data_IF_259609844245
#
_entry.id   IF_259609844245
#
_cell.length_a   1.000
_cell.length_b   1.000
_cell.length_c   1.000
_cell.angle_alpha   90.00
_cell.angle_beta   90.00
_cell.angle_gamma   90.00
#
_symmetry.space_group_name_H-M   'P 1'
#
loop_
_entity.id
_entity.type
_entity.pdbx_description
1 polymer ?
#
# COMPACT_ATOMS: atom_id res chain seq x y z
N UNK A 1 25.70 4.81 -9.61
CA UNK A 1 24.64 3.89 -10.62
C UNK A 1 23.43 4.66 -10.35
N UNK A 2 22.52 4.90 -11.33
CA UNK A 2 20.95 5.49 -11.23
C UNK A 2 20.67 4.26 -11.35
N UNK A 3 19.55 3.61 -10.46
CA UNK A 3 18.29 2.87 -10.84
C UNK A 3 17.24 3.06 -11.20
N UNK A 4 17.28 2.58 -12.34
CA UNK A 4 15.86 2.84 -13.15
C UNK A 4 14.81 1.72 -12.96
N UNK A 5 13.72 2.62 -12.32
CA UNK A 5 12.41 1.94 -12.12
C UNK A 5 11.13 2.24 -12.63
N UNK A 6 10.49 0.84 -12.46
CA UNK A 6 9.34 0.39 -13.19
C UNK A 6 8.15 0.45 -11.87
N UNK A 7 7.25 1.05 -12.02
CA UNK A 7 5.96 1.21 -11.05
C UNK A 7 4.88 0.63 -11.38
N UNK A 8 4.64 -0.74 -11.18
CA UNK A 8 3.32 -1.33 -11.62
C UNK A 8 1.89 -1.20 -10.84
N UNK A 9 0.94 -1.11 -11.04
CA UNK A 9 0.07 -1.01 -10.21
C UNK A 9 0.19 0.47 -8.74
N UNK A 10 0.44 1.11 -9.92
CA UNK A 10 1.29 2.34 -8.96
C UNK A 10 0.45 3.11 -8.09
N UNK A 11 -0.99 3.03 -7.80
CA UNK A 11 -1.80 4.11 -6.98
C UNK A 11 -1.26 5.42 -6.90
N UNK A 12 -1.28 6.13 -6.05
CA UNK A 12 -0.75 7.27 -5.78
C UNK A 12 0.76 7.82 -6.02
N UNK A 13 1.71 5.83 -6.36
CA UNK A 13 3.35 6.41 -6.41
C UNK A 13 3.51 5.97 -4.91
N UNK A 14 3.24 4.79 -4.32
CA UNK A 14 3.82 4.33 -2.88
C UNK A 14 5.30 3.92 -3.10
N UNK A 15 5.65 3.55 -3.97
CA UNK A 15 7.13 3.06 -4.14
C UNK A 15 7.94 4.24 -4.39
N UNK A 16 7.75 5.48 -5.25
CA UNK A 16 7.68 6.57 -5.61
C UNK A 16 8.09 7.60 -4.35
N UNK A 17 7.30 7.68 -3.35
CA UNK A 17 7.10 8.43 -2.15
C UNK A 17 8.46 7.95 -1.24
N UNK A 18 8.74 6.77 -1.41
CA UNK A 18 9.44 5.92 -0.18
C UNK A 18 10.73 6.21 -1.23
N UNK A 19 11.36 6.26 -2.61
CA UNK A 19 12.82 6.40 -2.65
C UNK A 19 13.15 8.14 -3.09
N UNK A 20 11.70 9.17 -3.34
CA UNK A 20 11.73 10.53 -2.47
C UNK A 20 12.41 10.61 -1.20
N UNK A 21 12.08 10.17 0.19
CA UNK A 21 12.31 9.94 1.08
C UNK A 21 14.05 9.32 1.30
N UNK A 22 14.32 8.31 0.38
CA UNK A 22 15.36 7.75 0.70
C UNK A 22 16.76 8.81 -0.14
N UNK A 23 16.15 9.83 -1.16
CA UNK A 23 17.20 10.44 -1.81
C UNK A 23 17.01 11.75 -0.91
N UNK A 24 16.46 12.07 -0.04
CA UNK A 24 16.59 12.81 0.87
C UNK A 24 17.35 12.52 2.12
N UNK A 25 17.44 11.58 2.91
CA UNK A 25 18.02 10.75 3.95
C UNK A 25 19.63 10.19 3.51
N UNK A 26 19.69 9.94 2.17
CA UNK A 26 20.72 9.44 1.33
C UNK A 26 21.07 9.98 0.31
N UNK A 27 21.89 11.70 0.02
CA UNK A 27 21.78 12.24 -1.04
C UNK A 27 22.27 11.70 -2.06
N UNK A 28 23.77 10.96 -2.10
CA UNK A 28 24.25 10.09 -3.18
C UNK A 28 23.55 9.05 -3.95
N UNK A 29 22.53 8.36 -3.57
CA UNK A 29 21.63 7.46 -3.85
C UNK A 29 20.76 8.29 -5.45
N UNK A 30 21.03 7.70 -6.11
CA UNK A 30 20.04 8.10 -7.38
C UNK A 30 19.03 7.12 -8.32
N UNK A 31 18.24 7.76 -8.33
CA UNK A 31 17.01 6.74 -8.76
C UNK A 31 16.03 7.42 -10.36
N UNK A 32 15.51 7.06 -11.19
CA UNK A 32 14.78 7.55 -11.85
C UNK A 32 13.48 6.44 -12.15
N UNK A 33 12.50 6.86 -11.93
CA UNK A 33 11.10 6.48 -12.59
C UNK A 33 10.94 6.75 -13.67
N UNK A 34 11.11 5.24 -14.92
CA UNK A 34 11.12 5.81 -16.18
C UNK A 34 9.57 5.15 -16.44
N UNK A 35 8.98 5.27 -15.95
CA UNK A 35 7.12 4.68 -16.33
C UNK A 35 6.41 3.80 -15.12
N UNK A 36 4.74 3.70 -15.22
CA UNK A 36 4.38 3.67 -14.50
C UNK A 36 2.92 2.86 -15.09
N UNK A 37 2.44 1.72 -14.91
CA UNK A 37 1.25 1.63 -14.70
C UNK A 37 0.37 1.74 -13.94
N UNK A 38 -1.26 2.52 -14.63
CA UNK A 38 -2.43 2.54 -13.31
C UNK A 38 -3.30 2.86 -13.99
N UNK A 39 -4.47 1.47 -14.04
CA UNK A 39 -5.69 2.48 -14.54
C UNK A 39 -6.53 2.79 -14.31
N UNK A 40 -6.57 3.52 -13.03
CA UNK A 40 -7.12 3.83 -12.36
C UNK A 40 -6.79 5.65 -12.32
N UNK A 41 -8.40 6.48 -13.86
CA UNK A 41 -7.21 7.97 -13.36
C UNK A 41 -7.58 8.46 -12.46
N UNK A 42 -8.45 8.45 -11.40
CA UNK A 42 -8.18 9.32 -10.05
C UNK A 42 -6.70 9.16 -9.43
N UNK A 43 -6.17 7.84 -9.64
CA UNK A 43 -4.40 7.50 -9.21
C UNK A 43 -3.66 7.70 -10.01
N UNK A 44 -3.99 7.80 -11.53
CA UNK A 44 -2.82 8.32 -12.22
C UNK A 44 -2.66 10.05 -12.28
N UNK A 45 -3.97 10.72 -11.62
CA UNK A 45 -4.17 12.34 -11.29
C UNK A 45 -3.06 12.18 -10.09
N UNK A 46 -3.46 11.85 -8.86
CA UNK A 46 -2.88 11.63 -8.04
C UNK A 46 -1.21 11.22 -7.92
N UNK A 47 -0.86 10.41 -8.79
CA UNK A 47 0.05 10.04 -9.18
C UNK A 47 1.32 11.32 -10.28
N UNK A 48 0.70 12.06 -10.53
CA UNK A 48 1.42 12.97 -11.92
C UNK A 48 1.47 14.15 -11.16
N UNK A 49 0.72 14.03 -10.30
CA UNK A 49 0.66 15.83 -9.18
C UNK A 49 1.42 15.89 -8.85
N UNK A 50 2.35 14.09 -8.13
CA UNK A 50 2.99 14.32 -6.76
C UNK A 50 4.54 13.70 -7.31
N UNK A 51 4.70 13.04 -8.80
CA UNK A 51 5.79 12.66 -9.24
C UNK A 51 6.39 13.04 -10.81
N UNK A 52 7.33 13.47 -10.98
CA UNK A 52 8.04 13.79 -11.85
C UNK A 52 9.46 13.07 -12.36
N UNK A 53 10.29 12.70 -13.67
CA UNK A 53 11.22 12.32 -13.78
C UNK A 53 12.07 13.38 -13.32
N UNK A 54 13.53 12.83 -13.46
CA UNK A 54 14.71 13.87 -13.26
C UNK A 54 14.77 15.07 -14.00
N UNK A 55 14.01 15.20 -14.89
CA UNK A 55 13.92 16.60 -15.61
C UNK A 55 12.55 17.07 -15.67
N UNK A 56 11.68 16.93 -14.63
CA UNK A 56 10.91 17.83 -14.59
C UNK A 56 9.63 17.68 -15.44
N UNK A 57 9.98 16.38 -16.06
CA UNK A 57 8.53 15.98 -16.89
C UNK A 57 7.48 15.07 -16.02
N UNK A 58 6.33 14.95 -16.65
CA UNK A 58 5.31 13.69 -16.53
C UNK A 58 5.95 12.50 -16.61
N UNK A 59 5.89 11.48 -15.73
CA UNK A 59 6.25 10.00 -15.94
C UNK A 59 5.09 9.57 -16.74
N UNK A 60 5.69 8.75 -17.73
CA UNK A 60 4.75 7.83 -19.00
C UNK A 60 4.11 6.77 -17.84
N UNK A 61 2.59 7.06 -18.12
CA UNK A 61 1.54 6.13 -17.74
C UNK A 61 1.17 5.05 -18.87
N UNK A 62 1.31 3.62 -18.36
CA UNK A 62 1.19 3.07 -19.56
C UNK A 62 0.00 2.19 -19.50
N UNK A 63 -1.24 2.70 -18.88
CA UNK A 63 -2.48 2.24 -18.64
C UNK A 63 -2.58 0.98 -17.61
N UNK A 64 -3.51 -0.11 -18.21
CA UNK A 64 -3.96 -0.80 -17.96
C UNK A 64 -2.73 -2.57 -17.85
N UNK A 65 -2.33 -2.92 -16.89
CA UNK A 65 -0.88 -3.41 -17.44
C UNK A 65 -1.14 -4.73 -18.48
N UNK A 66 -2.88 -5.22 -17.85
CA UNK A 66 -3.22 -6.49 -18.59
C UNK A 66 -2.87 -6.09 -20.47
N UNK A 67 -2.99 -4.65 -21.00
CA UNK A 67 -2.72 -4.17 -21.99
C UNK A 67 -1.35 -4.19 -22.79
N UNK A 68 -0.45 -4.24 -21.42
CA UNK A 68 1.03 -3.67 -21.64
C UNK A 68 1.70 -4.98 -22.78
N UNK A 69 2.52 -4.18 -24.32
CA UNK A 69 3.11 -5.47 -24.41
C UNK A 69 4.44 -4.83 -24.01
N UNK A 70 4.97 -6.02 -23.32
CA UNK A 70 6.23 -5.36 -22.42
C UNK A 70 7.73 -5.13 -23.12
N UNK A 71 7.62 -5.80 -24.60
CA UNK A 71 8.80 -5.25 -25.55
C UNK A 71 8.63 -3.39 -25.55
N UNK A 72 7.53 -2.81 -25.67
CA UNK A 72 7.13 -1.18 -25.52
C UNK A 72 7.51 -0.34 -24.47
N UNK A 73 8.06 -1.37 -22.94
CA UNK A 73 8.40 -0.74 -22.29
C UNK A 73 10.00 -0.58 -22.49
N UNK A 74 10.77 0.49 -21.20
CA UNK A 74 12.16 1.08 -21.77
C UNK A 74 12.17 -0.01 -20.84
N UNK A 75 14.24 -0.30 -20.98
CA UNK A 75 14.60 -1.16 -19.77
C UNK A 75 14.96 -0.70 -18.45
N UNK A 76 14.48 -1.06 -17.11
CA UNK A 76 15.09 -0.91 -15.95
C UNK A 76 15.16 -2.00 -14.90
N UNK A 77 15.95 -1.66 -13.80
CA UNK A 77 16.64 -2.50 -13.18
C UNK A 77 16.07 -2.80 -12.08
N UNK A 78 14.60 -2.31 -11.56
CA UNK A 78 13.90 -2.72 -10.65
C UNK A 78 12.54 -2.47 -10.60
N UNK A 79 11.44 -3.90 -10.76
CA UNK A 79 10.01 -3.06 -10.87
C UNK A 79 9.64 -3.79 -9.62
N UNK A 80 8.63 -2.52 -9.68
CA UNK A 80 7.91 -2.41 -8.11
C UNK A 80 6.40 -2.81 -8.55
N UNK A 81 5.66 -3.43 -7.30
CA UNK A 81 4.09 -3.59 -7.37
C UNK A 81 3.58 -4.42 -6.66
N UNK A 82 2.74 -3.39 -6.64
CA UNK A 82 1.13 -3.72 -4.84
C UNK A 82 0.44 -4.40 -5.59
N UNK A 83 0.05 -5.90 -6.66
CA UNK A 83 -0.87 -6.40 -7.18
C UNK A 83 -2.24 -6.57 -6.25
N UNK A 84 -3.31 -6.50 -7.14
CA UNK A 84 -4.26 -7.03 -6.19
C UNK A 84 -4.71 -8.66 -6.18
N UNK A 85 -4.99 -8.62 -4.83
CA UNK A 85 -5.69 -10.17 -4.44
C UNK A 85 -6.96 -10.49 -5.34
N UNK A 86 -7.24 -9.99 -6.05
CA UNK A 86 -8.60 -10.85 -7.00
C UNK A 86 -8.79 -12.19 -6.05
N UNK A 87 -10.08 -12.92 -5.72
CA UNK A 87 -10.30 -13.94 -4.98
C UNK A 87 -10.59 -14.66 -6.88
N UNK A 88 -9.74 -16.00 -6.90
CA UNK A 88 -9.77 -16.47 -8.07
C UNK A 88 -11.42 -16.73 -8.38
N UNK A 89 -12.23 -16.58 -9.13
CA UNK A 89 -13.61 -16.78 -9.57
C UNK A 89 -12.88 -18.04 -10.01
N UNK A 90 -14.29 -18.86 -9.74
CA UNK A 90 -14.08 -20.22 -10.47
C UNK A 90 -14.28 -20.42 -11.64
N UNK A 91 -15.36 -19.18 -12.30
CA UNK A 91 -15.38 -19.24 -13.38
C UNK A 91 -14.02 -18.94 -14.33
N UNK A 92 -12.96 -18.51 -13.99
CA UNK A 92 -11.49 -18.35 -14.84
C UNK A 92 -11.00 -19.71 -15.32
N UNK A 93 -11.74 -21.26 -14.22
CA UNK A 93 -11.95 -22.52 -14.63
C UNK A 93 -12.08 -22.91 -15.96
N UNK A 94 -12.95 -22.25 -16.34
CA UNK A 94 -14.33 -22.87 -17.52
C UNK A 94 -13.78 -22.46 -19.19
N UNK A 95 -13.13 -21.50 -18.93
CA UNK A 95 -12.27 -21.10 -20.58
C UNK A 95 -11.45 -21.71 -20.96
N UNK A 96 -11.55 -22.51 -21.85
CA UNK A 96 -10.87 -23.45 -22.48
C UNK A 96 -9.83 -23.51 -23.00
N UNK A 97 -9.31 -24.52 -23.48
CA UNK A 97 -7.50 -25.48 -23.74
C UNK A 97 -6.50 -24.72 -23.94
N UNK A 98 -6.44 -23.42 -24.15
CA UNK A 98 -5.79 -22.50 -24.81
C UNK A 98 -5.21 -21.61 -23.51
N UNK A 99 -5.78 -21.61 -22.77
CA UNK A 99 -5.38 -20.89 -21.35
C UNK A 99 -4.83 -21.29 -19.86
N UNK A 100 -3.17 -21.84 -20.71
CA UNK A 100 -2.39 -22.38 -19.99
C UNK A 100 -2.03 -21.65 -18.39
N UNK A 101 -2.52 -20.77 -18.58
CA UNK A 101 -1.91 -19.64 -17.19
C UNK A 101 -3.16 -19.06 -16.58
N UNK A 102 -4.56 -18.97 -17.03
CA UNK A 102 -5.70 -18.80 -16.44
C UNK A 102 -5.82 -17.22 -16.40
N UNK A 103 -5.90 -16.80 -17.31
CA UNK A 103 -5.99 -15.15 -17.59
C UNK A 103 -6.63 -14.17 -16.33
N UNK A 104 -6.65 -14.77 -15.55
CA UNK A 104 -7.68 -13.55 -14.32
C UNK A 104 -6.46 -13.55 -13.22
N UNK A 105 -5.26 -13.46 -13.19
CA UNK A 105 -4.47 -13.42 -12.41
C UNK A 105 -3.49 -12.33 -12.70
N UNK A 106 -3.46 -11.00 -11.81
CA UNK A 106 -2.63 -9.81 -12.41
C UNK A 106 -0.95 -10.01 -12.29
N UNK A 107 -0.55 -11.58 -11.08
CA UNK A 107 0.46 -11.93 -11.02
C UNK A 107 0.78 -12.75 -12.55
N UNK A 108 0.46 -12.85 -13.67
CA UNK A 108 0.73 -13.64 -14.89
C UNK A 108 1.50 -12.55 -15.88
N UNK A 109 0.86 -11.10 -15.61
CA UNK A 109 1.23 -9.89 -16.18
C UNK A 109 2.69 -9.38 -15.70
N UNK A 110 2.70 -9.56 -14.48
CA UNK A 110 4.07 -9.20 -14.18
C UNK A 110 4.89 -10.50 -14.50
N UNK A 111 4.86 -11.66 -14.42
CA UNK A 111 5.82 -12.84 -15.15
C UNK A 111 6.04 -12.31 -16.61
N UNK A 112 5.07 -12.00 -17.49
CA UNK A 112 5.12 -11.63 -18.75
C UNK A 112 6.15 -10.36 -18.92
N UNK A 113 6.16 -9.15 -17.94
CA UNK A 113 6.79 -8.13 -18.21
C UNK A 113 7.95 -8.37 -17.94
N UNK A 114 8.51 -8.93 -16.58
CA UNK A 114 9.70 -9.83 -16.26
C UNK A 114 10.44 -10.82 -17.31
N UNK A 115 9.25 -11.42 -17.51
CA UNK A 115 10.44 -12.59 -18.48
C UNK A 115 11.23 -11.36 -19.74
N UNK A 116 10.11 -10.55 -20.33
CA UNK A 116 11.34 -10.18 -21.57
C UNK A 116 12.10 -8.89 -20.89
N UNK A 117 12.29 -8.29 -19.75
CA UNK A 117 12.87 -6.76 -19.45
C UNK A 117 13.71 -7.36 -18.59
N UNK A 118 13.66 -8.79 -17.68
CA UNK A 118 14.79 -9.22 -16.78
C UNK A 118 15.23 -8.53 -15.60
N UNK A 119 14.57 -7.98 -14.78
CA UNK A 119 14.71 -6.71 -14.24
C UNK A 119 15.71 -7.32 -13.15
N UNK A 120 16.71 -6.35 -12.99
CA UNK A 120 17.77 -7.35 -11.78
C UNK A 120 17.33 -7.30 -10.52
N UNK A 121 15.58 -6.37 -10.42
CA UNK A 121 15.80 -6.26 -9.02
C UNK A 121 13.77 -6.25 -9.05
N UNK A 122 13.36 -7.23 -8.50
CA UNK A 122 12.05 -7.06 -8.18
C UNK A 122 11.36 -7.17 -6.59
N UNK A 123 10.11 -6.02 -6.80
CA UNK A 123 9.69 -5.71 -4.69
C UNK A 123 8.08 -6.27 -5.49
N UNK A 124 7.73 -7.02 -4.88
CA UNK A 124 5.88 -7.03 -4.68
C UNK A 124 5.35 -6.88 -3.39
N UNK A 125 4.29 -6.45 -3.23
CA UNK A 125 3.24 -6.19 -1.88
C UNK A 125 2.03 -6.97 -2.50
N UNK A 126 1.19 -7.70 -1.22
CA UNK A 126 0.21 -7.89 -1.27
C UNK A 126 -0.13 -8.30 -0.14
N UNK A 127 -1.80 -8.22 0.34
CA UNK A 127 -2.22 -8.44 1.40
C UNK A 127 -2.13 -10.01 1.74
N UNK A 128 -1.53 -10.20 3.41
CA UNK A 128 -1.49 -10.73 4.18
C UNK A 128 -2.05 -12.53 3.91
N UNK A 129 -3.65 -12.16 3.39
CA UNK A 129 -4.22 -13.06 2.95
C UNK A 129 -4.16 -13.97 1.89
N UNK A 130 -3.08 -13.21 0.81
CA UNK A 130 -2.29 -13.92 -0.14
C UNK A 130 -1.24 -15.32 0.26
N UNK A 131 -1.10 -14.99 1.39
CA UNK A 131 -0.71 -16.22 2.18
C UNK A 131 -1.32 -17.44 2.58
N UNK A 132 -2.66 -17.53 2.46
CA UNK A 132 -3.33 -18.66 2.66
C UNK A 132 -3.15 -19.77 1.88
N UNK A 133 -3.60 -20.93 2.34
CA UNK A 133 -3.23 -22.45 1.90
C UNK A 133 -3.56 -22.33 0.42
N UNK A 134 -5.22 -21.77 0.04
CA UNK A 134 -5.37 -21.64 -1.42
C UNK A 134 -4.61 -21.59 -2.79
N UNK A 135 -3.92 -20.65 -1.93
CA UNK A 135 -2.96 -19.54 -2.87
C UNK A 135 -1.30 -20.52 -2.89
N UNK A 136 -1.38 -20.89 -2.46
CA UNK A 136 0.26 -22.43 -2.35
C UNK A 136 0.80 -22.94 -3.97
N UNK A 137 -0.83 -23.08 -4.94
CA UNK A 137 0.00 -23.47 -5.74
C UNK A 137 0.49 -21.82 -6.54
N UNK A 138 0.03 -21.24 -6.41
CA UNK A 138 0.35 -19.24 -7.21
C UNK A 138 1.99 -19.00 -6.76
N UNK A 139 2.09 -19.17 -5.59
CA UNK A 139 3.38 -19.37 -4.58
C UNK A 139 4.33 -19.95 -5.36
N UNK A 140 4.09 -21.56 -5.55
CA UNK A 140 4.60 -22.72 -6.20
C UNK A 140 5.24 -22.31 -8.09
N UNK A 141 3.89 -21.64 -8.65
CA UNK A 141 4.24 -21.67 -9.75
C UNK A 141 5.36 -20.43 -9.82
N UNK A 142 5.03 -18.75 -9.08
CA UNK A 142 6.01 -17.58 -9.21
C UNK A 142 7.05 -18.22 -8.79
N UNK A 143 7.31 -19.02 -7.96
CA UNK A 143 8.72 -19.93 -7.13
C UNK A 143 9.64 -20.16 -8.89
N UNK A 144 9.16 -21.16 -8.92
CA UNK A 144 9.73 -21.90 -10.19
C UNK A 144 9.77 -21.07 -11.49
N UNK A 145 8.71 -20.11 -11.64
CA UNK A 145 9.11 -18.96 -12.75
C UNK A 145 10.22 -18.03 -12.63
N UNK A 146 10.20 -17.72 -11.45
CA UNK A 146 11.40 -16.80 -11.47
C UNK A 146 12.36 -17.86 -11.10
N UNK A 147 12.98 -18.62 -10.92
CA UNK A 147 14.20 -19.65 -11.03
C UNK A 147 14.60 -19.50 -12.47
N UNK A 148 13.42 -20.33 -13.51
CA UNK A 148 13.94 -20.31 -14.45
C UNK A 148 14.33 -19.17 -15.45
N UNK A 149 13.92 -18.12 -14.96
CA UNK A 149 14.37 -16.83 -15.12
C UNK A 149 15.76 -16.03 -14.79
N UNK A 150 16.31 -17.07 -13.61
CA UNK A 150 17.43 -17.21 -13.22
C UNK A 150 17.44 -16.21 -11.84
N UNK A 151 16.35 -16.01 -11.54
CA UNK A 151 16.75 -15.19 -9.73
C UNK A 151 17.55 -16.14 -8.72
N UNK A 152 17.76 -17.06 -8.76
CA UNK A 152 18.37 -18.42 -8.30
C UNK A 152 17.51 -19.43 -7.95
N UNK A 153 18.40 -20.16 -6.82
CA UNK A 153 17.59 -21.61 -6.34
C UNK A 153 16.33 -20.76 -5.77
N UNK A 154 16.30 -20.22 -4.67
CA UNK A 154 15.49 -19.79 -3.62
C UNK A 154 15.41 -18.32 -4.01
N UNK A 155 14.53 -18.15 -4.94
CA UNK A 155 14.71 -16.50 -5.62
C UNK A 155 13.55 -15.55 -5.07
N UNK A 156 12.64 -16.27 -4.06
CA UNK A 156 11.82 -15.38 -3.82
C UNK A 156 12.15 -15.23 -1.84
N UNK A 157 12.62 -13.85 -1.69
CA UNK A 157 12.28 -13.83 0.06
C UNK A 157 11.00 -13.00 0.64
N UNK A 158 9.94 -13.42 0.96
CA UNK A 158 8.86 -13.18 1.90
C UNK A 158 8.78 -13.17 2.92
N UNK A 159 8.14 -12.10 3.52
CA UNK A 159 7.88 -11.92 4.95
C UNK A 159 6.27 -10.54 5.28
N UNK A 160 5.86 -11.12 6.38
CA UNK A 160 4.58 -10.21 6.76
C UNK A 160 4.89 -9.31 7.71
N UNK A 161 4.96 -8.10 7.07
CA UNK A 161 5.17 -6.81 8.10
C UNK A 161 3.65 -6.24 8.83
N UNK A 162 4.05 -5.63 9.77
CA UNK A 162 2.60 -4.86 10.16
C UNK A 162 3.15 -3.33 10.55
N UNK A 163 2.45 -2.11 9.89
CA UNK A 163 2.51 -0.93 10.02
C UNK A 163 2.89 -0.44 11.50
N UNK A 164 2.24 -0.69 12.32
CA UNK A 164 2.00 -0.42 14.05
C UNK A 164 3.74 -0.91 14.65
N UNK A 165 4.40 -2.08 13.88
CA UNK A 165 5.53 -2.21 14.47
C UNK A 165 7.11 -1.55 13.69
N UNK A 166 6.42 -0.32 12.86
CA UNK A 166 7.21 0.14 12.07
C UNK A 166 6.85 2.30 12.15
N UNK A 167 6.35 2.35 13.27
CA UNK A 167 6.27 3.59 14.04
C UNK A 167 4.69 4.18 13.51
N UNK A 168 3.78 3.36 12.82
CA UNK A 168 2.57 4.24 12.07
C UNK A 168 1.33 3.04 13.26
N UNK A 169 0.13 3.82 13.61
CA UNK A 169 -0.56 3.66 14.70
C UNK A 169 -1.79 3.30 14.40
N UNK A 170 -1.36 2.03 12.93
CA UNK A 170 -2.33 0.98 12.03
C UNK A 170 -2.18 -0.16 12.24
N UNK A 171 -3.09 -1.43 12.32
CA UNK A 171 -2.77 -2.15 12.62
C UNK A 171 -2.95 -3.04 10.91
N UNK A 172 -1.61 -2.67 10.38
CA UNK A 172 -2.12 -3.16 9.13
C UNK A 172 -0.77 -3.78 8.56
N UNK A 173 -1.24 -5.31 8.46
CA UNK A 173 -0.58 -6.44 7.67
C UNK A 173 -0.34 -7.02 6.38
N UNK A 174 0.81 -6.85 6.13
CA UNK A 174 1.06 -6.70 4.50
C UNK A 174 2.34 -7.89 4.02
N UNK A 175 2.30 -8.35 3.07
CA UNK A 175 2.97 -9.91 2.40
C UNK A 175 3.90 -8.70 1.73
N UNK A 176 5.59 -9.21 1.93
CA UNK A 176 6.32 -8.32 0.95
C UNK A 176 6.97 -9.13 0.64
N UNK A 177 7.48 -9.24 -0.62
CA UNK A 177 8.08 -10.31 -1.40
C UNK A 177 9.58 -9.69 -2.29
N UNK A 178 10.78 -9.83 -2.16
CA UNK A 178 11.78 -9.33 -3.13
C UNK A 178 12.46 -10.57 -3.71
N UNK A 179 13.21 -9.99 -4.99
CA UNK A 179 14.01 -11.47 -5.76
C UNK A 179 14.98 -10.26 -6.23
N UNK A 180 16.18 -10.92 -6.60
CA UNK A 180 17.64 -10.45 -7.47
C UNK A 180 17.70 -11.39 -8.21
N UNK A 181 17.87 -11.09 -9.58
CA UNK A 181 18.62 -12.09 -10.96
C UNK A 181 20.25 -11.98 -9.73
N UNK A 182 20.48 -13.54 -10.56
CA UNK A 182 21.45 -13.91 -9.72
C UNK A 182 21.17 -14.83 -8.48
N UNK A 183 20.43 -14.39 -7.92
CA UNK A 183 20.26 -14.80 -6.27
C UNK A 183 20.50 -13.44 -5.46
N UNK A 184 20.20 -14.23 -3.96
CA UNK A 184 20.42 -13.40 -3.18
C UNK A 184 21.40 -14.25 -2.10
N UNK A 185 22.06 -13.42 -1.25
CA UNK A 185 22.88 -14.40 -0.36
C UNK A 185 22.39 -14.90 1.02
N UNK A 186 22.60 -15.99 1.51
CA UNK A 186 21.56 -16.64 2.81
C UNK A 186 21.92 -15.80 3.83
N UNK A 187 22.38 -14.52 4.07
CA UNK A 187 22.68 -13.73 5.10
C UNK A 187 21.37 -12.85 4.82
N UNK A 188 21.14 -12.18 3.85
CA UNK A 188 19.89 -11.69 3.27
C UNK A 188 18.58 -11.27 3.99
N UNK A 189 18.16 -10.71 4.69
CA UNK A 189 17.36 -10.46 5.04
C UNK A 189 16.08 -9.48 4.73
N UNK A 190 14.64 -10.04 4.47
CA UNK A 190 13.59 -9.32 4.28
C UNK A 190 12.81 -8.11 5.61
N UNK A 191 13.80 -8.62 6.33
CA UNK A 191 12.95 -7.75 8.08
C UNK A 191 13.87 -6.41 8.96
N UNK A 192 13.28 -5.58 8.22
CA UNK A 192 14.03 -4.23 8.62
C UNK A 192 13.62 -4.24 10.45
N UNK A 193 14.76 -3.43 11.20
CA UNK A 193 14.54 -3.51 12.63
C UNK A 193 12.96 -2.70 12.73
N UNK A 194 12.36 -3.70 14.16
CA UNK A 194 11.06 -2.74 14.24
C UNK A 194 11.85 -0.90 14.75
N UNK A 195 10.95 -0.44 14.88
CA UNK A 195 10.58 0.83 15.79
C UNK A 195 9.70 0.96 16.43
N UNK A 196 10.32 1.41 18.07
CA UNK A 196 9.64 1.39 18.98
C UNK A 196 8.72 2.75 19.06
N UNK A 197 7.91 3.00 19.22
CA UNK A 197 6.88 4.33 19.29
C UNK A 197 5.70 4.37 20.55
N UNK A 198 5.54 5.10 21.27
CA UNK A 198 4.51 5.53 22.01
C UNK A 198 3.63 6.38 21.14
N UNK A 199 3.67 6.48 19.58
CA UNK A 199 2.50 7.02 18.52
C UNK A 199 1.22 6.56 18.61
N UNK A 200 0.07 6.99 18.77
CA UNK A 200 -1.02 6.73 19.12
C UNK A 200 -1.71 7.22 18.31
N UNK A 201 -2.94 6.72 17.98
CA UNK A 201 -4.70 6.93 16.60
C UNK A 201 -4.36 8.20 17.01
N UNK A 202 -4.88 8.80 18.39
CA UNK A 202 -5.25 10.18 18.84
C UNK A 202 -4.28 11.19 18.60
N UNK A 203 -2.74 11.41 18.05
CA UNK A 203 -1.72 11.85 17.84
C UNK A 203 -1.93 12.47 16.52
N UNK A 204 -2.37 11.48 15.38
CA UNK A 204 -2.90 11.85 14.11
C UNK A 204 -4.00 12.52 14.02
N UNK A 205 -4.62 13.13 14.81
CA UNK A 205 -5.84 13.35 14.69
C UNK A 205 -6.40 15.19 14.26
N UNK A 206 -7.22 15.29 13.47
CA UNK A 206 -7.16 16.97 13.38
C UNK A 206 -8.05 17.00 14.49
N UNK A 207 -7.52 18.38 14.84
CA UNK A 207 -8.13 19.33 15.74
C UNK A 207 -9.65 20.18 15.55
N UNK A 208 -9.89 20.30 14.29
CA UNK A 208 -11.14 20.68 13.95
C UNK A 208 -11.32 20.20 12.65
N UNK A 209 -11.87 18.63 12.69
CA UNK A 209 -12.66 18.02 11.42
C UNK A 209 -13.70 18.36 10.77
N UNK A 210 -13.67 18.11 9.71
CA UNK A 210 -15.30 19.04 8.84
C UNK A 210 -16.42 18.41 9.41
N UNK A 211 -17.48 18.86 9.62
CA UNK A 211 -18.67 18.61 10.37
C UNK A 211 -19.58 17.51 9.55
N UNK A 212 -19.29 17.56 8.58
CA UNK A 212 -19.80 16.72 7.52
C UNK A 212 -19.69 15.08 7.55
N UNK A 213 -18.00 14.67 8.33
CA UNK A 213 -17.62 13.66 9.00
C UNK A 213 -18.58 12.87 10.38
N UNK A 214 -18.91 13.99 11.16
CA UNK A 214 -19.63 13.34 12.60
C UNK A 214 -21.26 12.41 11.54
N UNK A 215 -21.41 11.50 12.43
CA UNK A 215 -22.80 10.46 12.54
C UNK A 215 -23.94 11.86 13.15
N UNK A 216 -24.74 11.95 12.55
CA UNK A 216 -26.21 12.11 13.63
C UNK A 216 -26.86 10.85 14.36
N UNK A 217 -27.19 12.06 15.82
CA UNK A 217 -27.90 11.20 16.61
C UNK A 217 -28.61 9.46 15.87
N UNK A 218 -29.85 9.75 14.74
CA UNK A 218 -30.25 8.71 14.34
C UNK A 218 -29.01 7.69 13.75
N UNK A 219 -27.84 7.91 13.43
CA UNK A 219 -26.88 7.22 12.60
C UNK A 219 -26.23 6.32 13.91
N UNK A 220 -25.87 6.96 14.83
CA UNK A 220 -25.06 6.85 16.27
C UNK A 220 -26.40 5.43 16.60
N UNK A 221 -27.38 5.78 17.16
CA UNK A 221 -28.21 4.98 17.55
C UNK A 221 -28.84 3.34 16.58
N UNK A 222 -28.70 3.65 15.22
CA UNK A 222 -28.49 2.30 14.33
C UNK A 222 -27.57 1.79 14.75
N UNK A 223 -26.16 2.34 14.36
CA UNK A 223 -25.10 1.92 15.06
C UNK A 223 -24.97 1.17 16.40
N UNK A 224 -25.67 1.70 17.57
CA UNK A 224 -25.80 0.64 18.55
C UNK A 224 -26.28 0.00 18.31
N UNK A 225 -27.66 -0.48 17.83
CA UNK A 225 -28.60 -1.07 17.62
C UNK A 225 -28.05 -2.64 16.45
N UNK A 226 -27.59 -2.29 15.60
CA UNK A 226 -26.75 -2.95 14.94
C UNK A 226 -25.31 -3.64 15.26
N UNK A 227 -24.66 -3.03 16.05
CA UNK A 227 -23.59 -3.66 17.22
C UNK A 227 -24.00 -4.47 18.80
N UNK A 228 -25.30 -4.20 18.81
CA UNK A 228 -25.25 -4.60 20.23
C UNK A 228 -24.49 -3.79 21.45
N UNK A 229 -23.88 -2.48 21.01
CA UNK A 229 -23.42 -1.93 22.55
C UNK A 229 -23.81 -0.27 22.87
N UNK A 230 -24.27 -0.96 23.82
CA UNK A 230 -25.04 0.26 24.66
C UNK A 230 -24.82 1.76 24.83
N UNK A 231 -23.24 1.63 24.72
CA UNK A 231 -22.64 3.02 24.96
C UNK A 231 -20.85 2.82 24.09
N UNK A 232 -21.14 4.20 23.91
CA UNK A 232 -19.70 4.58 22.88
C UNK A 232 -18.96 5.66 23.75
N UNK A 233 -19.15 5.60 25.34
CA UNK A 233 -18.43 6.83 26.10
C UNK A 233 -17.04 6.05 26.46
N UNK A 234 -16.41 6.98 26.06
CA UNK A 234 -14.52 6.69 25.52
C UNK A 234 -13.38 7.77 26.35
N UNK A 235 -12.61 7.89 26.88
CA UNK A 235 -12.19 8.84 27.86
C UNK A 235 -10.96 9.49 26.89
N UNK A 236 -10.64 8.93 26.00
CA UNK A 236 -9.61 9.06 24.71
C UNK A 236 -10.28 8.88 23.27
N UNK A 237 -9.85 9.66 22.03
CA UNK A 237 -10.44 8.80 21.13
C UNK A 237 -10.12 7.69 20.60
N UNK A 238 -10.81 6.90 20.09
CA UNK A 238 -10.82 5.13 19.63
C UNK A 238 -10.89 4.41 19.21
N UNK A 239 -10.34 3.88 17.95
CA UNK A 239 -11.21 3.19 16.73
C UNK A 239 -12.19 2.17 17.39
N UNK A 240 -13.25 2.11 16.38
CA UNK A 240 -14.15 1.15 16.67
C UNK A 240 -14.08 0.42 14.67
N UNK A 241 -14.60 -0.82 15.09
CA UNK A 241 -14.41 -1.54 14.27
C UNK A 241 -15.56 -2.68 14.53
N UNK A 242 -16.64 -1.75 12.96
CA UNK A 242 -17.91 -1.99 13.19
C UNK A 242 -18.18 -3.55 12.63
N UNK A 243 -17.02 -4.22 11.78
CA UNK A 243 -17.52 -5.71 11.56
C UNK A 243 -16.81 -6.43 12.63
N UNK A 244 -16.13 -6.35 13.66
CA UNK A 244 -15.95 -7.14 14.71
C UNK A 244 -16.61 -6.61 16.03
N UNK A 245 -17.77 -5.69 15.46
CA UNK A 245 -18.40 -4.95 16.37
C UNK A 245 -17.49 -4.40 18.23
N UNK A 246 -16.33 -3.93 18.08
CA UNK A 246 -14.68 -3.90 19.24
C UNK A 246 -14.28 -2.68 19.04
N UNK A 247 -14.36 -2.18 19.99
CA UNK A 247 -14.15 -1.27 20.20
C UNK A 247 -11.98 -1.24 20.48
N UNK A 248 -11.41 -0.37 19.80
CA UNK A 248 -10.36 -0.86 20.00
C UNK A 248 -9.23 -0.17 21.45
N UNK A 249 -9.36 -0.53 21.87
CA UNK A 249 -8.09 0.08 23.40
C UNK A 249 -7.33 0.22 23.82
N UNK A 250 -6.74 0.00 22.40
CA UNK A 250 -4.92 -0.26 22.22
C UNK A 250 -4.92 0.95 21.77
N UNK A 251 -5.12 1.77 21.57
CA UNK A 251 -5.00 3.09 20.64
C UNK A 251 -4.66 2.80 19.28
N UNK A 252 -4.82 1.73 18.49
CA UNK A 252 -4.20 1.52 17.45
C UNK A 252 -5.37 1.41 16.37
N UNK A 253 -5.40 1.98 15.25
CA UNK A 253 -6.28 1.83 13.89
C UNK A 253 -6.56 0.95 13.61
N UNK A 254 -7.33 -0.04 13.08
CA UNK A 254 -7.57 -1.15 12.01
C UNK A 254 -7.26 -0.61 10.94
N UNK A 255 -6.78 -1.71 10.09
CA UNK A 255 -6.47 -1.45 8.65
C UNK A 255 -7.90 -0.54 7.83
N UNK A 256 -7.23 0.93 7.52
CA UNK A 256 -8.27 1.84 6.51
C UNK A 256 -7.97 0.33 5.11
N UNK A 257 -9.28 0.32 4.84
CA UNK A 257 -9.52 0.14 3.69
C UNK A 257 -10.43 1.20 2.64
N UNK A 258 -10.78 0.38 1.24
CA UNK A 258 -12.12 1.29 0.56
C UNK A 258 -13.23 1.34 1.02
N UNK A 259 -13.77 2.73 0.62
CA UNK A 259 -14.78 3.55 1.62
C UNK A 259 -15.79 1.94 1.44
N UNK A 260 -16.05 1.57 0.54
CA UNK A 260 -17.30 0.15 0.77
C UNK A 260 -17.02 -0.78 1.28
N UNK A 261 -15.79 -1.16 2.07
CA UNK A 261 -14.96 -1.84 3.02
C UNK A 261 -14.88 -1.59 4.16
N UNK A 262 -14.70 -0.17 4.13
CA UNK A 262 -13.85 0.97 5.19
C UNK A 262 -15.09 0.47 6.76
N UNK A 263 -15.25 -0.45 7.29
CA UNK A 263 -15.93 -0.61 8.78
C UNK A 263 -15.30 -0.07 9.92
N UNK A 264 -14.72 1.30 9.97
CA UNK A 264 -13.69 1.87 10.74
C UNK A 264 -14.62 3.08 11.33
N UNK A 265 -14.98 3.28 12.45
CA UNK A 265 -15.54 4.98 12.96
C UNK A 265 -14.23 5.06 14.39
N UNK A 266 -14.68 6.03 13.79
CA UNK A 266 -13.42 7.00 15.48
C UNK A 266 -14.72 7.15 16.47
N UNK A 267 -14.44 6.80 17.63
CA UNK A 267 -15.40 7.30 18.89
C UNK A 267 -14.26 8.28 19.51
N UNK A 268 -15.02 9.40 19.26
CA UNK A 268 -14.33 10.70 20.66
C UNK A 268 -14.89 10.57 22.08
N UNK A 269 -14.27 11.46 22.74
CA UNK A 269 -14.86 11.66 24.14
C UNK A 269 -16.34 13.04 24.14
N UNK A 270 -17.39 12.01 24.91
CA UNK A 270 -18.54 12.73 24.99
C UNK A 270 -18.41 14.10 25.17
N UNK A 271 -19.15 15.07 24.56
CA UNK A 271 -19.53 16.43 24.68
C UNK A 271 -20.54 17.05 25.33
N UNK A 272 -20.78 17.63 26.28
CA UNK A 272 -22.09 17.67 27.17
C UNK A 272 -23.21 16.97 27.06
N UNK A 273 -22.54 15.82 27.62
CA UNK A 273 -23.40 14.56 27.36
C UNK A 273 -23.92 13.45 26.29
N UNK A 274 -23.17 14.19 25.10
CA UNK A 274 -23.78 13.53 23.84
C UNK A 274 -22.39 12.41 23.01
N UNK A 275 -22.52 11.33 23.07
CA UNK A 275 -21.59 10.65 21.98
C UNK A 275 -21.10 11.28 20.82
N UNK A 276 -19.82 11.11 20.54
CA UNK A 276 -19.55 11.62 19.20
C UNK A 276 -18.85 10.77 18.11
N UNK A 277 -19.59 10.35 17.38
CA UNK A 277 -18.58 9.15 16.29
C UNK A 277 -18.70 10.09 15.13
N UNK A 278 -17.40 9.43 14.09
CA UNK A 278 -17.30 10.35 12.98
C UNK A 278 -16.02 9.51 12.27
N UNK A 279 -16.00 9.77 10.91
CA UNK A 279 -15.02 8.90 9.88
C UNK A 279 -13.86 9.79 10.14
N UNK A 280 -12.66 8.66 10.03
CA UNK A 280 -11.97 10.21 9.79
C UNK A 280 -11.67 10.87 8.49
N UNK A 281 -10.84 11.90 8.68
CA UNK A 281 -10.70 13.13 7.57
C UNK A 281 -9.40 12.71 6.90
N UNK A 282 -9.35 12.98 5.53
CA UNK A 282 -9.02 12.36 4.40
C UNK A 282 -7.17 12.67 4.79
N UNK A 283 -7.15 13.48 5.62
CA UNK A 283 -5.40 13.95 6.34
C UNK A 283 -4.91 13.03 7.22
N UNK A 284 -6.07 12.80 8.13
CA UNK A 284 -6.13 11.96 9.10
C UNK A 284 -5.64 10.38 8.32
N UNK A 285 -6.61 10.08 7.40
CA UNK A 285 -6.35 8.29 6.77
C UNK A 285 -4.83 8.76 6.07
N UNK A 286 -4.30 9.71 5.40
CA UNK A 286 -2.65 9.58 4.65
C UNK A 286 -1.91 9.75 6.15
N UNK A 287 -2.09 10.05 7.20
CA UNK A 287 -0.98 10.26 8.01
C UNK A 287 -1.22 8.90 8.55
N UNK A 288 -2.40 8.13 8.33
CA UNK A 288 -2.35 6.45 9.15
C UNK A 288 -1.44 5.92 8.01
N UNK A 289 -1.45 6.28 6.60
CA UNK A 289 -0.56 5.48 5.63
C UNK A 289 1.05 6.06 5.66
N UNK A 290 1.25 6.76 7.35
CA UNK A 290 2.43 7.29 6.88
C UNK A 290 3.03 8.78 6.89
N UNK A 291 2.05 9.35 5.60
CA UNK A 291 2.30 10.59 5.29
C UNK A 291 3.12 11.58 6.03
N UNK A 292 3.68 12.96 5.87
CA UNK A 292 4.29 14.16 7.02
C UNK A 292 3.03 14.78 5.97
N UNK A 293 1.91 15.13 7.06
CA UNK A 293 0.86 16.04 6.21
C UNK A 293 1.06 17.53 7.33
N UNK A 294 1.62 17.96 6.74
CA UNK A 294 1.40 19.89 7.60
C UNK A 294 0.27 20.30 8.00
N UNK A 295 0.21 21.25 9.09
CA UNK A 295 -1.45 22.22 9.16
C UNK A 295 -1.29 22.83 7.97
N UNK A 296 -0.28 23.37 7.06
CA UNK A 296 -0.21 24.47 6.00
C UNK A 296 -0.32 22.96 5.08
N UNK A 297 -0.89 22.88 4.32
CA UNK A 297 -0.94 21.41 3.59
C UNK A 297 0.22 22.23 1.98
N UNK A 298 0.29 23.28 2.37
CA UNK A 298 1.41 23.21 1.15
C UNK A 298 2.83 22.56 1.40
N UNK A 299 2.68 22.69 2.79
CA UNK A 299 4.14 21.93 3.06
C UNK A 299 3.85 20.47 3.43
N UNK A 300 3.27 20.14 3.22
CA UNK A 300 2.59 18.62 3.35
C UNK A 300 3.57 18.10 2.49
N UNK A 301 3.91 16.43 3.04
CA UNK A 301 4.41 15.72 1.45
C UNK A 301 3.64 15.56 0.31
N UNK A 302 2.82 15.36 0.58
CA UNK A 302 1.72 14.80 -0.18
C UNK A 302 0.89 16.32 -1.14
N UNK A 303 0.61 16.03 -2.34
CA UNK A 303 0.06 17.45 -3.01
C UNK A 303 -1.55 16.37 -3.73
N UNK A 304 -2.65 16.75 -2.75
CA UNK A 304 -3.97 16.76 -2.79
C UNK A 304 -4.32 16.95 -4.29
N UNK A 305 -5.13 16.57 -5.50
CA UNK A 305 -5.75 16.80 -6.48
C UNK A 305 -7.31 16.75 -5.59
N UNK A 306 -8.07 17.96 -7.11
CA UNK A 306 -9.31 18.47 -6.56
C UNK A 306 -10.27 16.85 -6.98
N UNK A 307 -10.17 15.90 -5.87
CA UNK A 307 -11.08 14.57 -5.63
C UNK A 307 -12.34 14.88 -4.63
N UNK A 308 -12.98 14.13 -4.88
CA UNK A 308 -13.65 13.77 -3.78
C UNK A 308 -13.58 13.11 -2.51
N UNK A 309 -14.20 12.95 -1.67
CA UNK A 309 -13.75 12.23 -0.17
C UNK A 309 -13.56 10.71 -0.28
N UNK A 310 -14.65 9.99 -1.22
CA UNK A 310 -14.44 8.98 -1.87
C UNK A 310 -13.22 8.26 -2.47
N UNK A 311 -13.10 9.09 -3.54
CA UNK A 311 -12.07 8.83 -4.26
C UNK A 311 -10.42 8.61 -3.78
N UNK A 312 -10.45 9.91 -2.86
CA UNK A 312 -8.80 10.32 -2.28
C UNK A 312 -9.09 8.58 -0.77
N UNK A 313 -10.39 8.66 -0.29
CA UNK A 313 -10.53 7.42 0.93
C UNK A 313 -9.94 5.93 -0.08
N UNK A 314 -10.75 5.73 -1.68
CA UNK A 314 -10.13 4.70 -2.03
C UNK A 314 -8.72 4.23 -2.43
N UNK A 315 -7.80 5.73 -2.51
CA UNK A 315 -6.13 5.57 -2.69
C UNK A 315 -5.70 5.21 -1.69
N UNK A 316 -6.13 5.94 -0.27
CA UNK A 316 -5.27 4.98 0.94
C UNK A 316 -5.77 3.72 1.28
N UNK A 317 -6.71 3.41 1.04
CA UNK A 317 -7.41 1.91 0.90
C UNK A 317 -6.62 0.59 0.33
N UNK A 318 -6.08 1.70 -0.90
CA UNK A 318 -5.40 0.47 -1.76
C UNK A 318 -4.05 0.59 -1.82
N UNK A 319 -3.35 1.67 -0.75
CA UNK A 319 -2.12 2.21 -1.13
C UNK A 319 -0.98 1.40 -0.04
N UNK A 320 0.08 2.18 -0.01
CA UNK A 320 1.38 1.46 0.97
C UNK A 320 1.34 2.54 2.29
N UNK A 321 1.85 2.36 3.41
CA UNK A 321 2.64 2.83 4.63
C UNK A 321 3.57 3.43 3.85
N UNK A 322 4.39 4.46 3.41
CA UNK A 322 5.05 5.20 3.04
C UNK A 322 5.94 4.97 3.99
N UNK A 323 5.93 4.73 5.37
CA UNK A 323 7.02 4.64 6.13
C UNK A 323 7.20 3.41 6.31
N UNK A 324 6.85 2.32 6.14
CA UNK A 324 6.99 1.04 6.25
C UNK A 324 7.68 0.82 5.37
N UNK A 325 7.73 1.38 3.70
CA UNK A 325 8.00 1.62 2.66
C UNK A 325 9.61 1.66 2.56
N UNK A 326 9.49 3.15 3.08
CA UNK A 326 10.70 3.78 3.18
C UNK A 326 11.83 2.77 3.95
N UNK A 327 11.51 2.41 5.17
CA UNK A 327 12.27 1.24 5.92
C UNK A 327 12.89 0.64 5.01
N UNK A 328 12.24 -0.44 4.72
CA UNK A 328 12.03 -1.87 4.02
C UNK A 328 12.75 -1.60 3.17
N UNK A 329 12.41 -0.22 2.05
CA UNK A 329 13.85 -0.27 1.09
C UNK A 329 14.84 0.36 1.57
N UNK A 330 15.42 1.01 2.44
CA UNK A 330 16.89 1.36 3.20
C UNK A 330 17.41 -0.04 3.36
N UNK A 331 16.85 -0.85 4.65
CA UNK A 331 17.14 -2.18 4.32
C UNK A 331 17.75 -3.18 3.76
N UNK A 332 16.90 -2.81 2.65
CA UNK A 332 16.55 -3.96 1.49
C UNK A 332 18.22 -3.19 0.68
N UNK A 333 18.10 -1.85 0.36
CA UNK A 333 19.20 -1.58 -0.57
C UNK A 333 20.04 -1.25 0.12
N UNK A 334 20.47 -0.91 1.22
CA UNK A 334 22.08 -1.61 1.88
C UNK A 334 22.73 -2.86 2.28
N UNK A 335 21.57 -3.72 2.64
CA UNK A 335 22.31 -5.22 1.70
C UNK A 335 22.70 -5.91 -0.11
N UNK A 336 21.95 -4.85 -0.46
CA UNK A 336 22.59 -5.56 -1.94
C UNK A 336 23.54 -4.21 -2.68
N UNK A 337 24.04 -3.13 -2.02
CA UNK A 337 24.96 -1.97 -2.05
C UNK A 337 24.34 -0.98 -3.01
N UNK A 338 23.15 -0.66 -3.06
CA UNK A 338 22.67 0.29 -3.78
C UNK A 338 22.77 1.71 -2.51
N UNK A 339 22.83 1.69 -1.34
CA UNK A 339 23.35 2.50 -0.40
C UNK A 339 23.92 2.82 0.47
#
# INVERSE_FOLDING_TARGET
MEVKIFEGFAGYGGGSFALKRIKKLYPNFEYNVIGYSENDKYASELFDLNHKDKNNNLIKNYGDIAKINPQDLPDFDMFIAGFPCQPFSTIGLQLGTDDKYGRGNMLNYIIKIITVKKPKYLFLENVKGFTNKKFKPIHYQLIKDLTELGYGENPLHKTILNSKDYGIPQNRERLFMFAQLGGLPSTFSLVPPKIETNLRLKDLLDNNPDKSLYLSDEQINRLKERTNINTFNVPTPLCFDIYNKKIKTDGYCITILQPHHCNLRLIEPPKNNKEIIRRLSIYEQYRLMGFDISKDLKQSEIIFPNQSYTQLCNRVGNGWDINLITLLFIHIFKQINLL
#
